data_IF_911847180034
#
_entry.id   IF_911847180034
#
_cell.length_a   1.000
_cell.length_b   1.000
_cell.length_c   1.000
_cell.angle_alpha   90.00
_cell.angle_beta   90.00
_cell.angle_gamma   90.00
#
_symmetry.space_group_name_H-M   'P 1'
#
loop_
_entity.id
_entity.type
_entity.pdbx_description
1 polymer ?
#
# COMPACT_ATOMS: atom_id res chain seq x y z
N UNK A 1 39.75 -58.46 -20.87
CA UNK A 1 38.83 -57.65 -21.43
C UNK A 1 37.79 -56.61 -20.55
N UNK A 2 37.27 -55.65 -20.95
CA UNK A 2 36.90 -54.86 -20.19
C UNK A 2 35.39 -54.93 -19.66
N UNK A 3 35.40 -54.46 -18.36
CA UNK A 3 34.15 -54.85 -17.61
C UNK A 3 33.44 -53.60 -18.19
N UNK A 4 32.48 -52.79 -18.98
CA UNK A 4 32.20 -51.78 -19.05
C UNK A 4 30.44 -51.63 -18.10
N UNK A 5 30.83 -51.64 -16.64
CA UNK A 5 30.01 -51.17 -15.99
C UNK A 5 29.32 -49.75 -15.67
N UNK A 6 28.91 -49.19 -16.52
CA UNK A 6 28.50 -47.68 -16.05
C UNK A 6 27.04 -47.79 -16.00
N UNK A 7 26.52 -48.57 -14.84
CA UNK A 7 25.41 -48.13 -14.17
C UNK A 7 24.96 -46.71 -13.42
N UNK A 8 25.02 -45.98 -14.33
CA UNK A 8 24.72 -44.43 -13.77
C UNK A 8 23.29 -43.73 -14.65
N UNK A 9 22.04 -44.41 -13.81
CA UNK A 9 21.03 -43.06 -13.21
C UNK A 9 21.11 -42.22 -14.37
N UNK A 10 19.81 -42.14 -15.47
CA UNK A 10 19.68 -41.29 -16.29
C UNK A 10 18.48 -40.86 -16.40
N UNK A 11 17.63 -41.13 -15.27
CA UNK A 11 16.39 -40.68 -14.98
C UNK A 11 15.87 -38.91 -15.05
N UNK A 12 17.01 -38.43 -15.07
CA UNK A 12 16.98 -37.09 -14.32
C UNK A 12 17.37 -36.06 -15.60
N UNK A 13 17.79 -36.70 -16.37
CA UNK A 13 17.67 -35.78 -17.92
C UNK A 13 16.45 -36.14 -18.67
N UNK A 14 15.85 -36.83 -18.59
CA UNK A 14 14.22 -37.09 -19.44
C UNK A 14 13.47 -36.64 -18.58
N UNK A 15 13.37 -35.87 -17.68
CA UNK A 15 12.49 -35.10 -16.79
C UNK A 15 12.72 -33.58 -17.22
N UNK A 16 14.11 -33.31 -17.47
CA UNK A 16 14.27 -31.75 -17.76
C UNK A 16 13.32 -31.19 -19.62
N UNK A 17 13.03 -32.52 -20.19
CA UNK A 17 12.97 -32.11 -21.53
C UNK A 17 11.55 -31.90 -21.98
N UNK A 18 10.32 -32.65 -21.03
CA UNK A 18 8.98 -32.61 -21.10
C UNK A 18 8.47 -31.11 -20.03
N UNK A 19 9.27 -29.73 -19.96
CA UNK A 19 8.46 -28.88 -19.75
C UNK A 19 8.26 -27.60 -20.47
N UNK A 20 7.64 -28.11 -21.72
CA UNK A 20 7.34 -27.53 -23.22
C UNK A 20 5.84 -27.63 -23.62
N UNK A 21 5.12 -27.40 -23.08
CA UNK A 21 3.34 -27.35 -22.74
C UNK A 21 2.72 -27.38 -21.97
N UNK A 22 3.11 -26.13 -20.86
CA UNK A 22 1.94 -25.62 -20.62
C UNK A 22 0.70 -24.66 -21.21
N UNK A 23 -0.04 -25.50 -21.14
CA UNK A 23 -1.53 -24.83 -21.71
C UNK A 23 -1.58 -23.59 -21.06
N UNK A 24 -1.06 -22.65 -22.32
CA UNK A 24 -1.59 -21.06 -22.29
C UNK A 24 -2.70 -20.84 -21.48
N UNK A 25 -2.66 -20.45 -20.26
CA UNK A 25 -3.46 -20.16 -19.48
C UNK A 25 -4.61 -19.24 -20.03
N UNK A 26 -5.70 -19.95 -20.83
CA UNK A 26 -6.62 -18.52 -21.31
C UNK A 26 -7.03 -17.46 -20.48
N UNK A 27 -6.38 -16.31 -20.79
CA UNK A 27 -6.63 -15.19 -20.29
C UNK A 27 -8.51 -14.42 -20.05
N UNK A 28 -8.84 -15.30 -18.91
CA UNK A 28 -10.47 -14.66 -18.68
C UNK A 28 -10.66 -13.42 -19.42
N UNK A 29 -11.66 -13.30 -20.17
CA UNK A 29 -12.44 -12.40 -21.14
C UNK A 29 -12.79 -11.28 -19.83
N UNK A 30 -11.87 -10.38 -19.79
CA UNK A 30 -12.21 -9.29 -19.37
C UNK A 30 -13.76 -8.62 -19.32
N UNK A 31 -14.53 -7.96 -18.68
CA UNK A 31 -15.52 -7.08 -19.13
C UNK A 31 -14.99 -5.78 -19.43
N UNK A 32 -15.64 -5.27 -20.23
CA UNK A 32 -14.84 -4.10 -20.75
C UNK A 32 -14.87 -3.45 -19.96
N UNK A 33 -15.73 -2.93 -18.52
CA UNK A 33 -16.06 -2.79 -17.61
C UNK A 33 -14.88 -2.75 -16.56
N UNK A 34 -14.29 -3.95 -16.51
CA UNK A 34 -13.25 -4.36 -15.58
C UNK A 34 -12.06 -3.43 -15.90
N UNK A 35 -11.79 -3.27 -17.49
CA UNK A 35 -10.80 -2.89 -18.10
C UNK A 35 -10.60 -1.15 -17.67
N UNK A 36 -11.68 -0.83 -17.79
CA UNK A 36 -12.11 1.11 -17.53
C UNK A 36 -11.07 1.00 -16.04
N UNK A 37 -12.21 0.24 -14.84
CA UNK A 37 -11.52 0.23 -13.95
C UNK A 37 -9.97 -0.01 -13.02
N UNK A 38 -9.68 -1.05 -14.44
CA UNK A 38 -8.33 -1.43 -13.86
C UNK A 38 -6.98 0.09 -14.89
N UNK A 39 -7.31 0.36 -15.58
CA UNK A 39 -6.97 1.41 -15.94
C UNK A 39 -6.80 2.86 -15.21
N UNK A 40 -8.64 3.00 -14.49
CA UNK A 40 -8.33 4.36 -13.52
C UNK A 40 -6.90 4.20 -12.69
N UNK A 41 -7.43 2.57 -11.98
CA UNK A 41 -6.24 2.25 -10.18
C UNK A 41 -4.72 2.12 -10.94
N UNK A 42 -4.88 1.82 -12.10
CA UNK A 42 -2.81 1.98 -12.67
C UNK A 42 -2.91 3.74 -12.96
N UNK A 43 -3.60 4.65 -13.43
CA UNK A 43 -3.33 5.90 -13.82
C UNK A 43 -3.52 6.69 -12.14
N UNK A 44 -3.74 6.18 -11.05
CA UNK A 44 -3.40 6.43 -9.56
C UNK A 44 -1.67 6.50 -9.26
N UNK A 45 -1.56 8.12 -8.26
CA UNK A 45 -0.44 8.24 -8.15
C UNK A 45 0.29 6.92 -7.29
N UNK A 46 1.18 6.04 -7.38
CA UNK A 46 1.87 4.70 -6.67
C UNK A 46 2.94 5.41 -5.78
N UNK A 47 3.00 5.16 -4.69
CA UNK A 47 4.22 5.31 -3.79
C UNK A 47 5.18 4.46 -4.72
N UNK A 48 6.27 4.81 -4.26
CA UNK A 48 7.57 4.73 -4.58
C UNK A 48 8.24 3.45 -3.51
N UNK A 49 8.74 2.30 -4.47
CA UNK A 49 9.08 1.22 -3.37
C UNK A 49 9.95 1.16 -2.27
N UNK A 50 11.03 2.64 -2.11
CA UNK A 50 11.67 2.34 -0.68
C UNK A 50 11.13 2.46 0.47
N UNK A 51 9.83 3.28 -0.11
CA UNK A 51 9.09 3.36 1.10
C UNK A 51 8.16 2.54 1.70
N UNK A 52 8.06 1.25 0.91
CA UNK A 52 7.65 -0.02 1.03
C UNK A 52 8.03 -1.22 1.93
N UNK A 53 7.52 -1.63 2.43
CA UNK A 53 8.31 -2.82 3.27
C UNK A 53 8.80 -3.71 2.64
N UNK A 54 10.23 -4.22 2.45
CA UNK A 54 11.31 -5.12 1.76
C UNK A 54 10.25 -6.96 1.49
N UNK A 55 9.35 -6.38 2.73
CA UNK A 55 8.67 -8.10 2.82
C UNK A 55 7.36 -8.11 2.29
N UNK A 56 7.14 -7.06 1.65
CA UNK A 56 5.38 -6.77 1.20
C UNK A 56 5.55 -6.57 -0.30
N UNK A 57 4.82 -7.54 -1.10
CA UNK A 57 4.57 -7.28 -2.42
C UNK A 57 3.35 -6.03 -2.61
N UNK A 58 2.88 -5.48 -1.67
CA UNK A 58 1.62 -4.35 -2.03
C UNK A 58 2.26 -3.42 -2.73
N UNK A 59 1.42 -2.60 -3.68
CA UNK A 59 1.33 -1.66 -4.01
C UNK A 59 0.84 -0.58 -3.49
N UNK A 60 1.33 0.41 -2.52
CA UNK A 60 0.74 1.42 -2.32
C UNK A 60 0.20 2.94 -2.47
N UNK A 61 -0.42 3.61 -3.19
CA UNK A 61 -0.99 4.72 -3.00
C UNK A 61 -0.27 5.63 -2.09
N UNK A 62 -0.28 6.94 -2.95
CA UNK A 62 0.17 7.84 -1.99
C UNK A 62 -0.91 8.42 -0.43
N UNK A 63 -0.60 8.17 0.04
CA UNK A 63 -0.97 9.44 1.08
C UNK A 63 -2.37 10.34 1.08
N UNK A 64 -2.89 10.65 -0.06
CA UNK A 64 -3.74 12.04 -0.57
C UNK A 64 -5.02 11.19 0.36
N UNK A 65 -5.11 9.82 0.03
CA UNK A 65 -6.63 9.10 0.58
C UNK A 65 -6.48 8.63 1.96
N UNK A 66 -7.67 9.07 2.87
CA UNK A 66 -7.87 8.25 3.99
C UNK A 66 -8.15 7.15 4.29
N UNK A 67 -9.33 6.69 3.38
CA UNK A 67 -10.25 5.82 3.42
C UNK A 67 -10.22 5.64 1.58
N UNK A 68 -10.70 4.00 1.20
CA UNK A 68 -11.19 3.07 0.49
C UNK A 68 -12.29 3.87 -0.26
N UNK A 69 -13.37 4.11 0.64
CA UNK A 69 -14.32 4.94 -0.22
C UNK A 69 -14.06 6.03 -0.50
N UNK A 70 -12.69 7.13 -0.19
CA UNK A 70 -12.65 8.44 -0.62
C UNK A 70 -11.63 7.55 -2.13
N UNK A 71 -11.05 6.68 -2.37
CA UNK A 71 -10.62 6.22 -3.81
C UNK A 71 -11.85 6.12 -4.38
N UNK A 72 -13.46 5.38 -3.82
CA UNK A 72 -14.25 4.89 -4.58
C UNK A 72 -14.68 5.94 -5.23
N UNK A 73 -14.83 7.54 -4.18
CA UNK A 73 -15.78 8.97 -4.69
C UNK A 73 -14.45 9.30 -5.83
N UNK A 74 -13.38 9.63 -5.55
CA UNK A 74 -12.65 9.97 -7.02
C UNK A 74 -12.78 9.22 -8.38
N UNK A 75 -13.31 7.90 -8.38
CA UNK A 75 -13.92 6.76 -9.13
C UNK A 75 -15.02 7.47 -9.89
N UNK A 76 -15.99 7.46 -8.69
CA UNK A 76 -17.38 7.90 -9.07
C UNK A 76 -17.03 8.86 -10.07
N UNK A 77 -16.78 9.94 -9.76
CA UNK A 77 -16.00 11.43 -9.73
C UNK A 77 -16.01 11.37 -11.32
N UNK A 78 -14.51 10.57 -11.81
CA UNK A 78 -13.92 10.22 -13.15
C UNK A 78 -14.63 9.77 -14.24
N UNK A 79 -15.48 8.50 -13.44
CA UNK A 79 -16.90 8.16 -14.50
C UNK A 79 -17.75 8.94 -14.75
N UNK A 80 -18.53 9.75 -13.77
CA UNK A 80 -19.11 10.69 -14.27
C UNK A 80 -18.58 11.82 -15.47
N UNK A 81 -17.41 12.46 -15.05
CA UNK A 81 -16.76 13.20 -16.23
C UNK A 81 -16.40 12.78 -17.66
N UNK A 82 -16.38 11.36 -17.71
CA UNK A 82 -15.73 10.30 -19.11
C UNK A 82 -17.55 9.77 -19.53
N UNK A 83 -18.35 10.44 -18.56
CA UNK A 83 -19.94 9.99 -19.22
C UNK A 83 -19.99 8.37 -19.16
N UNK A 84 -19.10 7.67 -18.17
CA UNK A 84 -19.69 5.97 -18.05
C UNK A 84 -20.16 5.88 -16.38
N UNK A 85 -21.07 4.74 -16.63
CA UNK A 85 -21.69 3.97 -15.39
C UNK A 85 -20.25 3.37 -14.68
N UNK A 86 -20.53 3.93 -13.29
CA UNK A 86 -19.10 3.73 -12.42
C UNK A 86 -19.59 1.71 -11.87
N UNK A 87 -18.48 0.99 -11.84
CA UNK A 87 -18.76 -0.57 -11.44
C UNK A 87 -19.03 0.21 -9.88
N UNK A 88 -19.89 -1.60 -9.35
CA UNK A 88 -20.24 -1.20 -7.85
C UNK A 88 -19.16 -1.50 -6.73
N UNK A 89 -19.25 -1.18 -5.85
CA UNK A 89 -18.47 -0.61 -4.41
C UNK A 89 -17.69 -2.35 -4.63
N UNK A 90 -18.61 -3.33 -4.42
CA UNK A 90 -17.93 -4.78 -4.18
C UNK A 90 -16.90 -5.03 -5.47
N UNK A 91 -17.41 -4.72 -6.77
CA UNK A 91 -16.55 -5.12 -8.10
C UNK A 91 -14.61 -3.81 -7.53
N UNK A 92 -15.67 -2.85 -7.14
CA UNK A 92 -13.84 -1.85 -6.95
C UNK A 92 -12.93 -2.40 -6.11
N UNK A 93 -14.19 -3.38 -4.70
CA UNK A 93 -12.89 -3.35 -3.29
C UNK A 93 -12.34 -5.11 -4.13
N UNK A 94 -12.70 -5.69 -5.07
CA UNK A 94 -12.37 -6.90 -5.11
C UNK A 94 -10.99 -6.97 -6.30
N UNK A 95 -11.33 -5.82 -7.11
CA UNK A 95 -10.04 -5.41 -8.02
C UNK A 95 -9.03 -4.84 -7.15
N UNK A 96 -9.58 -3.93 -6.39
CA UNK A 96 -8.25 -3.58 -5.33
C UNK A 96 -7.57 -4.26 -4.98
N UNK A 97 -8.16 -5.82 -4.58
CA UNK A 97 -7.45 -6.61 -3.64
C UNK A 97 -6.57 -7.20 -4.85
N UNK A 98 -7.49 -7.41 -6.14
CA UNK A 98 -6.85 -8.59 -7.13
C UNK A 98 -5.29 -8.28 -7.42
N UNK A 99 -5.54 -6.50 -7.34
CA UNK A 99 -4.35 -5.85 -7.86
C UNK A 99 -3.20 -5.34 -6.73
N UNK A 100 -3.35 -6.11 -5.59
CA UNK A 100 -2.47 -5.81 -4.21
C UNK A 100 -2.35 -4.55 -4.33
N UNK A 101 -3.23 -3.61 -4.31
CA UNK A 101 -3.02 -2.23 -3.85
C UNK A 101 -3.28 -1.88 -2.61
N UNK A 102 -2.92 -0.77 -1.87
CA UNK A 102 -3.31 -0.53 -0.56
C UNK A 102 -2.92 1.28 0.36
N UNK A 103 -3.48 1.37 1.15
CA UNK A 103 -3.34 2.75 1.17
C UNK A 103 -2.17 3.36 2.31
N UNK A 104 -1.24 4.02 1.68
CA UNK A 104 -0.56 3.94 2.40
C UNK A 104 -0.23 4.69 3.89
N UNK A 105 -0.63 3.98 4.79
CA UNK A 105 -0.51 4.56 6.42
C UNK A 105 1.22 4.52 7.40
N UNK A 106 1.50 5.48 6.99
CA UNK A 106 2.82 5.84 8.07
C UNK A 106 2.86 5.16 9.31
N UNK A 107 3.10 4.31 9.83
CA UNK A 107 2.97 3.25 10.91
C UNK A 107 4.57 4.06 11.77
N UNK A 108 5.99 4.02 11.44
CA UNK A 108 6.96 4.72 11.48
C UNK A 108 6.86 5.88 12.10
N UNK A 109 7.36 6.52 12.77
CA UNK A 109 7.45 8.09 13.40
C UNK A 109 6.05 8.34 13.61
N UNK A 110 4.93 7.44 14.03
CA UNK A 110 3.95 8.37 15.19
C UNK A 110 4.07 8.01 16.47
N UNK A 111 3.17 8.80 16.88
CA UNK A 111 3.22 9.20 18.55
C UNK A 111 2.36 7.90 18.90
N UNK A 112 2.98 6.75 19.76
CA UNK A 112 1.77 5.74 20.17
C UNK A 112 0.85 6.50 21.33
N UNK A 113 1.18 7.70 21.76
CA UNK A 113 -0.33 7.48 22.91
C UNK A 113 -1.41 8.42 21.96
N UNK A 114 -0.84 9.20 20.77
CA UNK A 114 -2.23 9.94 19.95
C UNK A 114 -2.65 8.96 19.22
N UNK A 115 -1.84 8.01 18.03
CA UNK A 115 -2.41 6.91 17.80
C UNK A 115 -3.54 5.88 18.75
N UNK A 116 -3.22 5.56 20.01
CA UNK A 116 -3.93 4.84 21.20
C UNK A 116 -5.21 5.34 21.68
N UNK A 117 -4.82 6.78 21.37
CA UNK A 117 -6.01 7.53 21.58
C UNK A 117 -6.88 7.58 20.27
N UNK A 118 -6.63 7.72 19.52
CA UNK A 118 -7.53 7.47 17.99
C UNK A 118 -8.05 6.32 17.88
N UNK A 119 -7.83 5.25 18.23
CA UNK A 119 -8.09 4.01 17.75
C UNK A 119 -8.78 3.52 19.26
N UNK A 120 -8.89 4.12 20.08
CA UNK A 120 -9.42 4.46 21.91
C UNK A 120 -8.88 2.98 22.58
N UNK A 121 -7.82 3.10 22.88
CA UNK A 121 -7.11 1.97 23.40
C UNK A 121 -6.20 3.17 24.46
N UNK A 122 -6.33 4.26 24.88
CA UNK A 122 -5.81 5.26 25.21
C UNK A 122 -6.45 5.91 25.87
N UNK A 123 -6.71 6.13 27.45
CA UNK A 123 -7.46 7.13 28.00
C UNK A 123 -7.30 8.73 27.93
N UNK A 124 -8.83 8.98 28.32
CA UNK A 124 -8.59 10.68 27.83
C UNK A 124 -7.45 11.36 28.69
N UNK A 125 -7.16 11.35 29.87
CA UNK A 125 -6.40 11.82 30.65
C UNK A 125 -4.87 11.71 30.37
N UNK A 126 -4.37 10.31 29.83
CA UNK A 126 -2.79 10.14 28.88
C UNK A 126 -2.96 10.99 28.01
N UNK A 127 -4.14 11.07 27.37
CA UNK A 127 -4.06 12.09 25.72
C UNK A 127 -3.63 13.07 26.44
N UNK A 128 -4.85 14.18 26.88
CA UNK A 128 -4.50 15.60 27.40
C UNK A 128 -3.13 15.81 28.24
N UNK A 129 -2.69 14.91 28.74
CA UNK A 129 -1.69 15.05 29.72
C UNK A 129 -0.27 15.34 28.80
N UNK A 130 0.05 14.20 27.44
CA UNK A 130 0.20 14.20 26.36
C UNK A 130 0.51 15.58 25.58
N UNK A 131 -0.61 15.89 25.05
CA UNK A 131 -1.28 17.36 24.90
C UNK A 131 -0.89 18.71 25.35
N UNK A 132 -1.00 18.39 26.59
CA UNK A 132 -0.11 19.64 27.34
C UNK A 132 1.30 20.03 27.80
N UNK A 133 1.92 18.64 27.58
CA UNK A 133 3.75 18.89 27.52
C UNK A 133 4.27 19.21 25.97
N UNK A 134 3.51 18.90 25.42
CA UNK A 134 3.67 18.99 23.99
C UNK A 134 3.42 20.58 23.57
N UNK A 135 2.54 20.96 24.25
CA UNK A 135 2.34 22.43 23.64
C UNK A 135 3.59 23.46 25.35
N UNK A 136 3.37 22.65 26.32
CA UNK A 136 4.76 23.62 27.17
C UNK A 136 5.80 23.91 26.08
N UNK A 137 6.15 22.59 25.62
CA UNK A 137 7.64 22.11 24.94
C UNK A 137 7.50 23.40 23.88
N UNK A 138 6.45 23.32 22.86
CA UNK A 138 6.54 24.84 21.98
C UNK A 138 6.31 25.68 22.49
N UNK A 139 5.62 26.31 23.54
CA UNK A 139 5.84 27.49 24.24
C UNK A 139 6.92 27.78 24.34
N UNK A 140 7.74 26.85 25.36
CA UNK A 140 9.58 27.08 25.54
C UNK A 140 10.13 27.49 24.40
N UNK A 141 10.46 26.55 23.64
CA UNK A 141 10.83 26.69 22.05
C UNK A 141 10.76 28.05 21.51
N UNK A 142 9.42 28.63 21.15
CA UNK A 142 9.16 29.66 21.12
C UNK A 142 9.90 30.98 21.97
N UNK A 143 9.86 30.78 23.02
CA UNK A 143 10.16 31.63 23.69
C UNK A 143 12.14 31.71 23.58
N UNK A 144 12.31 30.74 23.56
CA UNK A 144 13.98 30.86 23.20
C UNK A 144 14.01 31.50 21.80
N UNK A 145 13.44 31.08 21.08
CA UNK A 145 13.59 31.83 19.94
C UNK A 145 13.78 33.23 19.76
N UNK A 146 12.30 33.60 20.70
CA UNK A 146 12.21 35.70 20.72
C UNK A 146 13.07 36.19 21.68
N UNK A 147 13.98 35.59 22.30
CA UNK A 147 15.32 35.50 23.67
C UNK A 147 16.72 35.75 22.48
N UNK A 148 16.74 34.81 21.64
CA UNK A 148 17.71 34.75 20.88
C UNK A 148 17.66 36.04 19.57
N UNK A 149 16.53 36.20 19.45
CA UNK A 149 16.23 37.28 18.39
C UNK A 149 16.48 38.77 18.99
N UNK A 150 16.02 38.62 20.65
CA UNK A 150 15.82 39.68 21.46
C UNK A 150 17.90 40.39 21.94
N UNK A 151 18.30 39.12 21.63
CA UNK A 151 19.82 39.33 22.18
C UNK A 151 19.53 39.22 23.61
N UNK A 152 19.22 37.97 24.44
CA UNK A 152 18.65 37.93 25.87
C UNK A 152 19.65 36.49 25.75
N UNK A 153 21.09 36.10 25.53
CA UNK A 153 21.77 34.69 26.00
C UNK A 153 22.37 34.76 27.04
#
# INVERSE_FOLDING_TARGET
>A
MFQATTGLKEWWIRKRLSKCDEPAKKMPRESPRKCTLTSFLDSLPKLESHYCRKSSSKVYLEPKFQSMADVFHVYETHCKDKSETPSSRSVFAEEFSRLNMSIFRPRKDQCDICIGYSEKHIDEVAYTRRIHKKDRAQQEKSQDKQSAIDGKC
#
